data_IF_302308353914
#
_entry.id   IF_302308353914
#
_cell.length_a   1.000
_cell.length_b   1.000
_cell.length_c   1.000
_cell.angle_alpha   90.00
_cell.angle_beta   90.00
_cell.angle_gamma   90.00
#
_symmetry.space_group_name_H-M   'P 1'
#
loop_
_entity.id
_entity.type
_entity.pdbx_description
1 polymer ?
#
# COMPACT_ATOMS: atom_id res chain seq x y z
N UNK A 1 27.22 45.22 -7.39
CA UNK A 1 28.28 44.18 -7.55
C UNK A 1 27.99 43.16 -5.93
N UNK A 2 28.49 43.46 -4.93
CA UNK A 2 28.33 42.85 -3.86
C UNK A 2 26.47 43.12 -2.91
N UNK A 3 25.29 44.06 -3.45
CA UNK A 3 24.25 44.06 -2.97
C UNK A 3 23.22 43.92 -3.62
N UNK A 4 24.00 43.43 -4.87
CA UNK A 4 22.99 42.44 -5.90
C UNK A 4 23.35 40.91 -6.13
N UNK A 5 24.71 40.71 -5.23
CA UNK A 5 24.86 39.43 -5.19
C UNK A 5 23.97 39.07 -3.36
N UNK A 6 23.62 39.81 -2.54
CA UNK A 6 22.71 39.56 -1.19
C UNK A 6 21.75 39.45 -1.50
N UNK A 7 20.60 40.03 -2.59
CA UNK A 7 19.90 40.17 -2.59
C UNK A 7 19.37 38.63 -4.14
N UNK A 8 20.34 38.58 -5.10
CA UNK A 8 19.88 37.21 -5.44
C UNK A 8 19.99 36.19 -4.02
N UNK A 9 21.02 36.08 -3.38
CA UNK A 9 20.93 34.66 -2.41
C UNK A 9 19.84 34.96 -1.72
N UNK A 10 19.07 35.80 -1.13
CA UNK A 10 18.39 35.97 -0.46
C UNK A 10 16.75 35.74 -1.51
N UNK A 11 16.55 35.67 -2.48
CA UNK A 11 15.37 35.57 -3.98
C UNK A 11 15.82 33.74 -3.74
N UNK A 12 16.79 33.50 -4.25
CA UNK A 12 17.10 32.15 -4.17
C UNK A 12 17.13 31.08 -2.68
N UNK A 13 17.24 31.97 -1.31
CA UNK A 13 16.41 31.79 -0.12
C UNK A 13 15.43 31.68 -0.23
N UNK A 14 14.12 32.12 -0.50
CA UNK A 14 12.90 32.18 -0.46
C UNK A 14 12.42 30.95 -1.67
N UNK A 15 12.67 30.99 -2.55
CA UNK A 15 12.72 30.13 -3.76
C UNK A 15 12.89 28.67 -2.97
N UNK A 16 14.25 28.53 -2.10
CA UNK A 16 14.56 26.97 -1.31
C UNK A 16 13.45 26.65 -0.33
N UNK A 17 13.11 27.51 0.39
CA UNK A 17 12.31 27.63 1.62
C UNK A 17 10.63 27.39 1.47
N UNK A 18 10.12 27.49 -0.33
CA UNK A 18 9.06 27.04 -0.96
C UNK A 18 9.30 25.73 -1.38
N UNK A 19 10.25 25.02 -0.99
CA UNK A 19 9.96 23.51 -1.37
C UNK A 19 8.97 23.44 -0.53
N UNK A 20 7.12 23.29 -0.81
CA UNK A 20 5.92 23.33 -0.67
C UNK A 20 6.06 21.63 -0.11
N UNK A 21 5.96 21.24 0.76
CA UNK A 21 5.84 20.12 1.55
C UNK A 21 4.62 19.75 0.43
N UNK A 22 4.60 18.93 -0.29
CA UNK A 22 2.93 18.45 -0.87
C UNK A 22 2.28 17.23 -0.02
N UNK A 23 1.97 17.98 0.63
CA UNK A 23 0.33 17.28 1.49
C UNK A 23 -0.10 15.75 0.32
N UNK A 24 0.37 15.22 0.83
CA UNK A 24 -0.64 13.39 -0.12
C UNK A 24 -2.01 14.23 -0.32
N UNK A 25 -2.42 13.65 -1.63
CA UNK A 25 -4.04 14.07 -2.19
C UNK A 25 -5.03 13.17 -0.94
N UNK A 26 -5.02 12.23 -0.56
CA UNK A 26 -5.34 11.10 0.55
C UNK A 26 -5.21 11.27 1.81
N UNK A 27 -4.61 12.36 2.13
CA UNK A 27 -3.89 12.96 3.50
C UNK A 27 -4.58 13.98 3.79
N UNK A 28 -4.97 14.98 3.11
CA UNK A 28 -5.98 16.16 2.73
C UNK A 28 -7.68 15.52 2.99
N UNK A 29 -7.89 14.49 1.71
CA UNK A 29 -9.15 13.94 1.97
C UNK A 29 -9.23 13.04 3.50
N UNK A 30 -8.46 12.85 3.50
CA UNK A 30 -8.52 11.33 5.18
C UNK A 30 -9.42 12.85 6.37
N UNK A 31 -8.49 13.80 6.44
CA UNK A 31 -8.77 14.94 7.38
C UNK A 31 -9.98 15.83 6.87
N UNK A 32 -10.67 16.17 5.67
CA UNK A 32 -11.64 16.74 5.12
C UNK A 32 -12.97 16.51 4.87
N UNK A 33 -12.49 14.56 4.49
CA UNK A 33 -14.05 14.07 4.42
C UNK A 33 -14.11 12.92 4.87
N UNK A 34 -13.34 12.16 5.39
CA UNK A 34 -13.39 11.04 5.24
C UNK A 34 -13.68 10.93 7.11
N UNK A 35 -12.82 11.74 8.00
CA UNK A 35 -13.23 12.21 9.41
C UNK A 35 -14.74 11.96 9.79
N UNK A 36 -15.02 13.16 9.54
CA UNK A 36 -16.63 13.56 9.46
C UNK A 36 -17.62 12.90 8.86
N UNK A 37 -16.91 11.60 8.18
CA UNK A 37 -18.03 10.68 7.91
C UNK A 37 -18.02 9.65 8.38
N UNK A 38 -16.64 9.65 9.18
CA UNK A 38 -16.62 8.21 9.83
C UNK A 38 -17.25 8.15 11.38
N UNK A 39 -17.47 9.73 11.49
CA UNK A 39 -17.45 10.08 13.07
C UNK A 39 -19.25 9.95 12.49
N UNK A 40 -19.93 10.59 11.95
CA UNK A 40 -21.15 10.06 11.60
C UNK A 40 -21.63 9.14 11.37
N UNK A 41 -21.49 7.88 11.12
CA UNK A 41 -21.36 6.70 10.52
C UNK A 41 -21.37 6.00 11.45
N UNK A 42 -20.32 6.37 12.78
CA UNK A 42 -20.09 5.36 13.70
C UNK A 42 -20.71 5.82 14.98
N UNK A 43 -20.57 7.40 15.09
CA UNK A 43 -21.05 8.20 16.58
C UNK A 43 -19.97 8.31 17.28
N UNK A 44 -18.60 8.41 17.02
CA UNK A 44 -17.49 8.31 17.70
C UNK A 44 -17.50 9.53 18.74
N UNK A 45 -17.02 9.29 20.05
CA UNK A 45 -17.52 10.73 21.20
C UNK A 45 -16.58 11.59 21.02
N UNK A 46 -14.94 10.93 20.58
CA UNK A 46 -13.75 11.74 20.18
C UNK A 46 -13.27 11.68 18.78
N UNK A 47 -12.47 12.66 18.02
CA UNK A 47 -11.93 12.36 16.28
C UNK A 47 -11.31 11.60 16.42
N UNK A 48 -10.25 11.57 17.61
CA UNK A 48 -9.16 10.40 17.86
C UNK A 48 -9.31 9.09 17.60
N UNK A 49 -10.50 8.63 18.19
CA UNK A 49 -11.05 7.21 18.32
C UNK A 49 -11.08 7.02 16.63
N UNK A 50 -11.33 7.81 15.73
CA UNK A 50 -11.56 7.80 14.04
C UNK A 50 -10.75 6.87 13.92
N UNK A 51 -11.03 5.63 12.98
CA UNK A 51 -9.43 4.61 12.58
C UNK A 51 -8.35 5.51 11.88
N UNK A 52 -7.83 4.84 11.46
CA UNK A 52 -6.35 5.55 10.65
C UNK A 52 -5.77 4.45 9.98
N UNK A 53 -5.13 4.56 9.04
CA UNK A 53 -3.67 4.29 8.53
C UNK A 53 -2.69 4.28 8.86
N UNK A 54 -1.86 3.07 9.44
CA UNK A 54 -0.87 2.85 10.63
C UNK A 54 0.60 2.59 9.47
N UNK A 55 0.96 1.91 8.75
CA UNK A 55 1.60 1.25 8.08
C UNK A 55 0.96 0.82 6.67
N UNK A 56 1.33 0.24 5.80
CA UNK A 56 1.40 -0.17 4.74
C UNK A 56 2.77 -1.15 4.34
N UNK A 57 2.43 -2.75 4.68
CA UNK A 57 3.57 -3.53 4.16
C UNK A 57 3.39 -4.28 3.10
N UNK A 58 4.19 -3.86 2.00
CA UNK A 58 4.45 -4.62 0.48
C UNK A 58 5.49 -5.73 0.62
N UNK A 59 4.80 -7.18 0.70
CA UNK A 59 6.11 -8.33 0.68
C UNK A 59 6.12 -9.06 -0.42
N UNK A 60 7.08 -9.23 -1.24
CA UNK A 60 7.32 -9.88 -2.12
C UNK A 60 7.72 -11.39 -1.80
N UNK A 61 7.78 -13.03 -1.63
CA UNK A 61 7.65 -14.18 -1.45
C UNK A 61 8.24 -14.44 -3.30
N UNK A 62 9.95 -14.82 -2.89
CA UNK A 62 10.81 -15.45 -4.14
C UNK A 62 11.22 -16.75 -3.58
N UNK A 63 10.38 -17.72 -3.76
CA UNK A 63 10.78 -18.96 -3.33
C UNK A 63 11.87 -19.40 -4.14
N UNK A 64 12.11 -19.25 -5.15
CA UNK A 64 13.26 -19.48 -6.31
C UNK A 64 14.26 -18.85 -6.29
N UNK A 65 14.35 -17.72 -5.31
CA UNK A 65 15.43 -16.86 -4.62
C UNK A 65 16.59 -17.78 -4.65
N UNK A 66 16.37 -19.10 -3.75
CA UNK A 66 17.15 -20.14 -2.91
C UNK A 66 18.44 -20.50 -4.09
N UNK A 67 17.77 -20.90 -5.36
CA UNK A 67 18.83 -21.37 -6.63
C UNK A 67 19.00 -20.26 -7.10
N UNK A 68 18.82 -18.95 -7.69
CA UNK A 68 19.33 -17.92 -8.12
C UNK A 68 19.27 -16.64 -7.36
N UNK A 69 20.21 -16.29 -6.75
CA UNK A 69 20.26 -14.78 -6.35
C UNK A 69 19.76 -14.20 -7.03
N UNK A 70 20.25 -13.17 -8.36
CA UNK A 70 19.72 -12.79 -9.43
C UNK A 70 18.16 -12.58 -8.99
N UNK A 71 17.94 -13.47 -9.30
CA UNK A 71 16.09 -12.70 -9.36
C UNK A 71 15.55 -12.03 -8.23
N UNK A 72 16.16 -12.69 -6.72
CA UNK A 72 16.26 -11.80 -5.43
C UNK A 72 16.73 -10.14 -6.00
N UNK A 73 17.61 -9.90 -6.69
CA UNK A 73 18.30 -8.80 -7.02
C UNK A 73 17.27 -7.98 -7.84
N UNK A 74 16.79 -8.51 -8.72
CA UNK A 74 15.74 -8.01 -9.51
C UNK A 74 14.33 -7.68 -8.98
N UNK A 75 14.01 -8.70 -7.85
CA UNK A 75 12.80 -8.09 -7.35
C UNK A 75 13.00 -6.75 -5.84
N UNK A 76 14.35 -7.11 -5.84
CA UNK A 76 14.29 -5.83 -4.80
C UNK A 76 14.79 -4.39 -5.71
N UNK A 77 15.08 -4.70 -6.98
CA UNK A 77 15.19 -3.04 -8.10
C UNK A 77 13.85 -3.17 -8.38
N UNK A 78 12.90 -3.89 -8.51
CA UNK A 78 11.28 -3.42 -9.05
C UNK A 78 10.79 -3.01 -7.63
N UNK A 79 10.50 -3.81 -6.69
CA UNK A 79 10.00 -3.06 -5.66
C UNK A 79 10.52 -1.89 -4.86
N UNK A 80 11.98 -1.16 -5.28
CA UNK A 80 12.32 -0.29 -4.65
C UNK A 80 12.09 1.02 -5.95
N UNK A 81 11.59 0.66 -6.68
CA UNK A 81 11.45 1.27 -8.21
C UNK A 81 9.70 1.74 -7.96
N UNK A 82 8.85 0.53 -7.78
CA UNK A 82 7.33 0.85 -6.99
C UNK A 82 7.18 1.80 -5.83
N UNK A 83 7.87 1.38 -4.79
CA UNK A 83 7.69 1.92 -3.51
C UNK A 83 8.22 3.18 -3.24
N UNK A 84 9.65 3.35 -4.25
CA UNK A 84 10.19 4.67 -3.58
C UNK A 84 11.58 4.50 -2.27
N UNK A 85 11.38 3.43 -1.59
CA UNK A 85 12.09 3.03 -0.64
C UNK A 85 12.94 1.08 -1.18
N UNK A 86 14.06 1.43 -0.56
CA UNK A 86 15.15 0.38 -0.38
C UNK A 86 14.41 -0.79 0.39
N UNK A 87 14.27 -1.99 -0.29
CA UNK A 87 13.25 -3.00 0.51
C UNK A 87 14.52 -3.89 1.19
N UNK A 88 14.24 -4.79 2.64
CA UNK A 88 14.90 -5.19 3.57
C UNK A 88 14.48 -6.46 2.86
N UNK A 89 15.80 -7.49 2.25
CA UNK A 89 16.01 -8.80 2.32
C UNK A 89 15.61 -9.93 3.48
N UNK A 90 14.50 -10.82 3.34
CA UNK A 90 13.96 -11.53 4.75
C UNK A 90 14.25 -13.10 4.22
N UNK A 91 15.46 -13.19 5.45
CA UNK A 91 16.04 -14.38 5.68
C UNK A 91 15.19 -15.91 6.20
N UNK A 92 15.54 -16.50 5.53
CA UNK A 92 14.89 -18.26 6.11
C UNK A 92 15.01 -17.82 8.13
N UNK A 93 13.99 -18.39 8.76
CA UNK A 93 14.28 -18.60 10.13
C UNK A 93 14.60 -19.71 10.64
N UNK A 94 13.74 -21.11 9.61
CA UNK A 94 13.71 -22.25 10.12
C UNK A 94 14.55 -23.16 8.40
N UNK A 95 15.21 -24.08 8.87
CA UNK A 95 15.27 -24.83 7.62
C UNK A 95 14.35 -25.83 7.46
N UNK A 96 13.78 -26.51 6.04
CA UNK A 96 12.56 -27.08 6.17
C UNK A 96 13.72 -28.06 4.55
N UNK A 97 13.41 -29.30 4.53
CA UNK A 97 13.95 -29.72 3.13
C UNK A 97 12.79 -30.41 2.40
N UNK A 98 11.57 -30.27 2.03
CA UNK A 98 10.85 -29.99 1.54
C UNK A 98 11.12 -28.91 0.55
N UNK A 99 11.16 -27.61 1.01
CA UNK A 99 11.79 -26.63 -0.13
C UNK A 99 13.15 -26.51 -0.27
N UNK A 100 13.50 -27.18 0.24
CA UNK A 100 15.36 -27.12 -0.35
C UNK A 100 15.86 -25.57 0.87
N UNK A 101 14.99 -25.21 1.46
CA UNK A 101 15.67 -24.26 2.75
C UNK A 101 16.74 -24.45 3.69
N UNK A 102 17.70 -23.91 3.97
CA UNK A 102 18.21 -23.63 5.21
C UNK A 102 18.05 -22.21 6.20
N UNK A 103 18.47 -22.77 7.03
CA UNK A 103 18.07 -21.14 7.99
C UNK A 103 19.59 -19.89 7.41
N UNK A 104 19.00 -18.67 7.65
CA UNK A 104 19.86 -18.03 7.07
C UNK A 104 19.70 -17.24 5.53
N UNK A 105 19.33 -18.45 4.83
CA UNK A 105 18.87 -17.91 3.32
C UNK A 105 17.79 -17.01 2.80
N UNK A 106 17.75 -15.81 2.09
CA UNK A 106 17.21 -14.84 1.65
C UNK A 106 16.35 -15.68 0.79
N UNK A 107 15.25 -15.64 1.19
CA UNK A 107 13.91 -15.82 0.38
C UNK A 107 13.16 -14.84 -0.27
N UNK A 108 12.74 -13.48 0.61
CA UNK A 108 11.98 -12.43 -0.24
C UNK A 108 12.99 -11.23 0.27
N UNK A 109 11.91 -9.99 -0.17
CA UNK A 109 11.90 -8.82 0.33
C UNK A 109 10.68 -8.24 0.43
N UNK A 110 10.75 -7.70 1.36
CA UNK A 110 9.53 -6.59 1.99
C UNK A 110 10.18 -4.97 2.33
N UNK A 111 9.14 -4.01 2.04
CA UNK A 111 8.69 -3.02 2.36
C UNK A 111 7.94 -2.73 3.47
N UNK A 112 7.74 -1.39 4.47
CA UNK A 112 7.30 -0.86 5.25
C UNK A 112 6.68 0.20 5.10
N UNK A 113 6.09 1.10 4.47
CA UNK A 113 5.25 2.71 3.84
C UNK A 113 5.16 3.01 5.23
N UNK A 114 5.15 3.98 5.95
CA UNK A 114 4.75 4.96 7.16
C UNK A 114 4.38 6.43 6.63
N UNK A 115 3.69 6.97 7.39
CA UNK A 115 2.91 8.31 7.17
C UNK A 115 2.92 8.95 5.30
N UNK A 116 3.71 10.03 4.72
CA UNK A 116 3.45 10.41 3.66
C UNK A 116 3.31 9.46 2.36
N UNK A 117 4.49 8.81 2.55
CA UNK A 117 5.01 7.90 1.40
C UNK A 117 3.88 6.85 1.36
N UNK A 118 2.98 5.89 2.52
CA UNK A 118 1.78 5.09 2.58
C UNK A 118 1.06 5.67 1.64
N UNK A 119 0.65 6.85 2.43
CA UNK A 119 -0.75 8.20 1.80
C UNK A 119 -0.30 8.04 0.04
N UNK A 120 0.72 8.12 -0.33
CA UNK A 120 1.04 7.96 -1.83
C UNK A 120 1.15 6.74 -2.87
N UNK A 121 1.72 5.60 -2.40
CA UNK A 121 1.59 4.64 -2.41
C UNK A 121 -0.26 3.90 -2.33
N UNK A 122 -0.78 4.38 -1.70
CA UNK A 122 -1.96 4.01 -1.46
C UNK A 122 -2.63 4.91 -2.90
N UNK A 123 -2.71 6.10 -3.15
CA UNK A 123 -3.49 6.66 -4.15
C UNK A 123 -2.58 6.40 -5.71
N UNK A 124 -1.50 5.41 -5.65
CA UNK A 124 -0.98 5.06 -6.95
C UNK A 124 -1.70 3.76 -6.69
N UNK A 125 -1.59 2.93 -5.61
CA UNK A 125 -2.15 1.27 -5.92
C UNK A 125 -3.68 1.46 -6.73
N UNK A 126 -4.34 2.48 -5.97
CA UNK A 126 -5.99 2.73 -6.10
C UNK A 126 -6.20 3.64 -7.88
N UNK A 127 -5.12 4.23 -7.73
CA UNK A 127 -5.33 5.21 -9.52
C UNK A 127 -4.99 4.88 -10.54
N UNK A 128 -3.74 4.20 -10.33
CA UNK A 128 -2.78 3.39 -11.37
C UNK A 128 -2.89 1.84 -11.54
N UNK A 129 -3.02 1.53 -10.29
CA UNK A 129 -2.58 -0.03 -10.18
C UNK A 129 -3.54 -1.01 -10.04
N UNK A 130 -4.80 -0.76 -9.91
CA UNK A 130 -5.88 -1.63 -9.66
C UNK A 130 -6.84 -1.56 -10.56
N UNK A 131 -6.52 -0.32 -12.00
CA UNK A 131 -7.45 -0.16 -13.27
C UNK A 131 -6.75 -1.15 -14.10
N UNK A 132 -5.34 -1.18 -14.17
CA UNK A 132 -4.64 -2.11 -14.55
C UNK A 132 -4.53 -3.79 -14.81
N UNK A 133 -5.35 -4.47 -13.37
CA UNK A 133 -5.23 -5.57 -13.25
C UNK A 133 -5.86 -6.49 -14.43
N UNK A 134 -5.64 -7.40 -14.71
CA UNK A 134 -6.22 -7.95 -15.83
C UNK A 134 -7.65 -8.92 -15.42
N UNK A 135 -8.84 -8.82 -15.97
CA UNK A 135 -9.78 -9.25 -15.57
C UNK A 135 -10.21 -9.00 -13.97
N UNK A 136 -10.39 -7.72 -13.48
CA UNK A 136 -10.87 -7.15 -12.43
C UNK A 136 -11.93 -6.80 -12.32
N UNK A 137 -12.63 -7.72 -11.26
CA UNK A 137 -13.67 -7.85 -10.68
C UNK A 137 -14.80 -7.17 -9.36
N UNK A 138 -13.36 -5.69 -9.12
CA UNK A 138 -13.12 -5.76 -7.79
C UNK A 138 -12.87 -6.47 -6.68
N UNK A 139 -12.16 -6.12 -5.80
CA UNK A 139 -11.66 -6.85 -4.19
C UNK A 139 -12.49 -7.49 -3.79
N UNK A 140 -11.86 -8.60 -2.66
CA UNK A 140 -12.82 -9.12 -1.93
C UNK A 140 -12.91 -8.56 -0.62
N UNK A 141 -14.19 -8.06 -0.24
CA UNK A 141 -14.66 -8.37 1.31
C UNK A 141 -14.52 -8.95 1.88
N UNK A 142 -13.86 -10.36 1.92
CA UNK A 142 -13.28 -11.21 2.78
C UNK A 142 -11.98 -11.06 3.26
N UNK A 143 -11.19 -10.25 2.54
CA UNK A 143 -9.62 -10.28 2.90
C UNK A 143 -8.93 -9.72 4.10
N UNK A 144 -10.03 -9.67 5.38
CA UNK A 144 -10.06 -8.67 6.35
C UNK A 144 -9.79 -10.19 7.31
N UNK A 145 -8.78 -9.76 8.49
CA UNK A 145 -8.49 -10.25 9.78
C UNK A 145 -9.09 -10.54 10.45
N UNK A 146 -10.12 -9.90 10.34
CA UNK A 146 -11.27 -9.76 11.97
C UNK A 146 -10.72 -8.77 12.90
N UNK A 147 -9.55 -8.15 12.23
CA UNK A 147 -9.51 -7.29 13.59
C UNK A 147 -8.71 -6.00 12.53
N UNK A 148 -9.39 -5.21 11.69
CA UNK A 148 -9.68 -4.78 11.13
C UNK A 148 -8.23 -4.08 9.73
N UNK A 149 -7.36 -5.01 10.17
CA UNK A 149 -6.29 -5.57 8.82
C UNK A 149 -6.58 -5.91 7.38
N UNK A 150 -6.57 -5.44 6.48
CA UNK A 150 -6.90 -6.21 5.11
C UNK A 150 -5.59 -6.49 4.12
N UNK A 151 -5.55 -7.35 3.91
CA UNK A 151 -4.56 -8.05 3.15
C UNK A 151 -4.73 -8.42 1.68
N UNK A 152 -4.06 -7.80 0.22
CA UNK A 152 -4.48 -8.07 -0.78
C UNK A 152 -3.26 -8.81 -1.58
N UNK A 153 -3.60 -10.17 -2.50
CA UNK A 153 -2.78 -10.47 -3.13
C UNK A 153 -2.70 -10.41 -4.82
N UNK A 154 -1.64 -9.42 -5.00
CA UNK A 154 -1.34 -9.72 -6.51
C UNK A 154 -0.80 -10.32 -7.48
N UNK A 155 -0.79 -10.71 -8.54
CA UNK A 155 -0.65 -11.55 -9.23
C UNK A 155 1.28 -11.59 -9.95
N UNK A 156 1.06 -10.36 -10.04
CA UNK A 156 1.67 -9.76 -11.20
C UNK A 156 2.11 -8.26 -10.97
N UNK A 157 3.04 -8.12 -10.68
CA UNK A 157 3.82 -6.47 -10.24
C UNK A 157 3.81 -5.43 -11.09
N UNK A 158 3.47 -6.33 -12.89
CA UNK A 158 3.38 -5.56 -13.82
C UNK A 158 2.51 -4.51 -14.14
N UNK A 159 1.86 -4.76 -12.83
CA UNK A 159 0.40 -3.44 -12.58
C UNK A 159 0.79 -2.03 -12.45
N UNK A 160 2.41 -1.64 -12.04
CA UNK A 160 2.37 -0.82 -11.87
C UNK A 160 3.21 0.40 -13.03
N UNK A 161 2.95 1.28 -13.44
CA UNK A 161 3.40 1.93 -14.94
C UNK A 161 4.56 2.31 -14.64
N UNK A 162 5.17 2.33 -13.38
CA UNK A 162 7.02 2.92 -13.06
C UNK A 162 7.32 1.41 -13.55
N UNK A 163 7.19 0.43 -13.59
CA UNK A 163 7.49 -0.84 -14.02
C UNK A 163 7.88 -0.92 -15.69
N UNK A 164 8.88 -1.21 -16.48
CA UNK A 164 8.96 -1.09 -17.93
C UNK A 164 8.59 -2.73 -18.12
N UNK A 165 7.73 -3.14 -18.50
CA UNK A 165 7.03 -4.82 -19.22
C UNK A 165 8.30 -5.10 -20.00
N UNK A 166 9.16 -4.74 -20.87
CA UNK A 166 10.01 -5.00 -22.20
C UNK A 166 11.65 -5.33 -21.40
N UNK A 167 11.90 -4.65 -20.15
CA UNK A 167 12.78 -5.03 -19.02
C UNK A 167 12.35 -5.90 -18.39
N UNK A 168 11.09 -6.98 -17.87
CA UNK A 168 10.32 -7.55 -17.00
C UNK A 168 11.12 -9.17 -16.99
N UNK A 169 12.43 -9.59 -17.04
CA UNK A 169 12.45 -11.16 -17.31
C UNK A 169 11.40 -12.47 -17.03
N UNK A 170 10.66 -11.25 -15.95
CA UNK A 170 9.95 -13.12 -14.79
C UNK A 170 8.99 -12.03 -13.91
N UNK A 171 7.68 -12.35 -13.80
CA UNK A 171 6.98 -12.10 -13.40
C UNK A 171 6.60 -12.32 -11.86
N UNK A 172 6.91 -11.63 -11.25
CA UNK A 172 6.84 -11.89 -9.53
C UNK A 172 5.46 -11.28 -9.31
N UNK A 173 4.81 -12.13 -7.87
CA UNK A 173 3.77 -11.82 -7.24
C UNK A 173 4.09 -10.95 -6.05
N UNK A 174 3.05 -10.31 -5.71
CA UNK A 174 3.13 -9.65 -4.42
C UNK A 174 2.28 -9.64 -3.20
N UNK A 175 2.37 -9.80 -1.95
CA UNK A 175 0.88 -9.27 -0.68
C UNK A 175 1.30 -7.63 -0.65
N UNK A 176 0.31 -7.34 -0.34
CA UNK A 176 0.14 -5.60 0.30
C UNK A 176 -1.02 -5.85 1.31
N UNK A 177 -0.39 -5.77 2.85
CA UNK A 177 -0.95 -5.73 3.92
C UNK A 177 -1.42 -4.55 4.04
N UNK A 178 -2.38 -3.97 4.38
CA UNK A 178 -2.54 -2.41 4.97
C UNK A 178 -3.16 -2.86 6.70
N UNK A 179 -2.70 -2.12 7.05
CA UNK A 179 -2.32 -1.86 8.81
C UNK A 179 -3.04 -1.09 9.23
N UNK A 180 -4.54 -1.15 9.78
CA UNK A 180 -5.79 0.41 10.65
C UNK A 180 -5.13 0.14 11.91
N UNK A 181 -6.05 0.91 12.44
CA UNK A 181 -6.13 1.04 14.13
C UNK A 181 -7.84 0.55 14.49
N UNK A 182 -8.82 0.51 13.14
CA UNK A 182 -10.03 -0.11 12.97
C UNK A 182 -9.35 -1.49 14.49
N UNK A 183 -10.93 -1.62 14.92
CA UNK A 183 -11.06 -2.65 15.78
C UNK A 183 -11.80 -4.08 15.34
N UNK A 184 -12.73 -3.34 14.43
CA UNK A 184 -13.99 -4.26 13.42
C UNK A 184 -13.44 -4.24 12.01
N UNK A 185 -14.12 -5.61 11.31
CA UNK A 185 -13.62 -4.83 10.11
C UNK A 185 -15.07 -4.30 9.34
N UNK A 186 -16.05 -3.81 9.93
CA UNK A 186 -16.80 -2.95 9.27
C UNK A 186 -16.27 -1.77 9.27
N UNK A 187 -15.03 -1.07 10.09
CA UNK A 187 -14.92 0.09 10.10
C UNK A 187 -13.88 0.19 9.49
N UNK A 188 -12.90 -1.01 9.27
CA UNK A 188 -11.48 -1.04 7.99
C UNK A 188 -12.16 -1.17 6.82
N UNK A 189 -13.01 -1.39 6.39
CA UNK A 189 -13.83 -1.65 5.14
C UNK A 189 -14.52 -0.11 4.94
N UNK A 190 -15.32 0.55 5.75
CA UNK A 190 -15.87 1.50 5.21
C UNK A 190 -14.63 2.63 5.25
N UNK A 191 -13.35 2.64 6.21
CA UNK A 191 -12.02 3.34 5.82
C UNK A 191 -11.98 3.14 4.61
N UNK A 192 -11.78 2.18 4.02
CA UNK A 192 -10.91 1.62 2.64
C UNK A 192 -11.96 2.18 1.82
N UNK A 193 -13.10 1.50 1.70
CA UNK A 193 -14.04 2.42 1.11
C UNK A 193 -13.80 4.20 0.43
N UNK A 194 -13.89 4.71 1.45
CA UNK A 194 -13.58 6.10 1.89
C UNK A 194 -12.91 6.51 0.97
N UNK A 195 -11.50 6.29 0.94
CA UNK A 195 -10.37 6.12 0.06
C UNK A 195 -10.55 5.69 -0.74
N UNK A 196 -11.47 4.99 -1.71
CA UNK A 196 -11.77 4.88 -3.05
C UNK A 196 -11.26 3.21 -3.46
N UNK A 197 -11.19 2.73 -2.34
CA UNK A 197 -10.84 1.50 -2.65
C UNK A 197 -12.56 0.14 -3.43
N UNK A 198 -12.36 0.26 -5.23
CA UNK A 198 -12.89 -0.41 -5.22
C UNK A 198 -13.11 -1.89 -4.97
N UNK A 199 -14.28 -2.07 -3.89
CA UNK A 199 -14.91 -3.49 -3.59
C UNK A 199 -15.40 -3.69 -4.24
N UNK A 200 -15.70 -5.35 -4.67
CA UNK A 200 -17.09 -6.08 -5.17
C UNK A 200 -17.99 -5.53 -4.41
N UNK A 201 -18.94 -5.32 -4.74
CA UNK A 201 -19.85 -4.35 -4.47
C UNK A 201 -20.49 -6.09 -3.66
N UNK A 202 -21.23 -6.38 -2.16
CA UNK A 202 -22.43 -6.67 -1.90
C UNK A 202 -23.02 -6.94 -2.63
N UNK A 203 -23.16 -8.03 -3.49
CA UNK A 203 -24.78 -8.79 -3.75
C UNK A 203 -25.42 -9.09 -2.41
N UNK A 204 -25.96 -7.69 -2.18
CA UNK A 204 -26.98 -8.28 -0.54
C UNK A 204 -28.00 -9.24 -1.20
N UNK A 205 -28.24 -10.39 -1.03
CA UNK A 205 -28.75 -11.25 -1.08
C UNK A 205 -29.73 -11.08 0.00
N UNK A 206 -31.15 -10.36 -0.71
CA UNK A 206 -32.34 -10.10 0.20
C UNK A 206 -32.25 -11.16 0.50
N UNK A 207 -32.10 -12.08 1.93
CA UNK A 207 -33.37 -13.14 2.32
C UNK A 207 -34.81 -12.58 2.33
N UNK A 208 -35.62 -12.37 1.46
CA UNK A 208 -36.88 -12.27 1.71
C UNK A 208 -37.21 -13.27 2.54
N UNK A 209 -37.30 -12.69 4.08
CA UNK A 209 -37.79 -13.73 4.86
C UNK A 209 -39.08 -14.19 4.62
N UNK A 210 -39.14 -15.44 4.14
CA UNK A 210 -40.67 -15.38 3.83
C UNK A 210 -41.27 -15.41 5.12
N UNK A 211 -42.73 -14.70 4.81
CA UNK A 211 -43.86 -14.16 5.88
C UNK A 211 -44.85 -15.32 6.03
N UNK A 212 -44.81 -15.56 7.01
CA UNK A 212 -45.72 -16.26 7.24
C UNK A 212 -46.48 -18.02 6.25
#
# INVERSE_FOLDING_TARGET
MAKEKKQKKQEVQEIEETQEKVVPRLKKLYHEVIIPEMMKRFGYKNVMQVPRLVKIVVNMGVGQATQDPKLLEMAMKELAKITGQQPVIRRARKSISNFKLRAGMAIGCKVTLRRERMYEFLDRLINAAIPRIRDFRGLSDKSFDGRGNYTLGIREHIIFPEINVDEVERIFGMDITIVTTAKTDEEAYELLRLFGMPFRKREVVVEEKATA
#
